data_IF_027702217201
#
_entry.id   IF_027702217201
#
_cell.length_a   1.000
_cell.length_b   1.000
_cell.length_c   1.000
_cell.angle_alpha   90.00
_cell.angle_beta   90.00
_cell.angle_gamma   90.00
#
_symmetry.space_group_name_H-M   'P 1'
#
loop_
_entity.id
_entity.type
_entity.pdbx_description
1 polymer ?
#
# COMPACT_ATOMS: atom_id res chain seq x y z
N UNK A 1 -18.78 15.67 -5.71
CA UNK A 1 -17.27 14.89 -5.00
C UNK A 1 -16.55 16.00 -5.12
N UNK A 2 -15.70 16.12 -4.55
CA UNK A 2 -14.70 16.54 -4.59
C UNK A 2 -13.13 16.60 -5.17
N UNK A 3 -12.66 17.65 -5.71
CA UNK A 3 -11.11 16.88 -6.78
C UNK A 3 -9.83 16.79 -5.51
N UNK A 4 -10.34 16.75 -4.22
CA UNK A 4 -9.57 16.83 -3.04
C UNK A 4 -9.66 14.95 -3.05
N UNK A 5 -10.45 14.45 -2.83
CA UNK A 5 -10.62 13.06 -3.17
C UNK A 5 -9.88 12.09 -4.23
N UNK A 6 -10.15 13.01 -5.06
CA UNK A 6 -9.19 12.41 -6.47
C UNK A 6 -7.60 11.95 -5.73
N UNK A 7 -7.34 13.25 -5.16
CA UNK A 7 -5.84 13.20 -4.66
C UNK A 7 -5.53 12.78 -3.12
N UNK A 8 -6.47 12.39 -2.84
CA UNK A 8 -6.53 11.41 -1.37
C UNK A 8 -6.84 9.82 -1.69
N UNK A 9 -7.02 9.52 -2.77
CA UNK A 9 -7.36 8.28 -3.37
C UNK A 9 -5.67 7.76 -3.77
N UNK A 10 -4.44 8.32 -4.43
CA UNK A 10 -3.37 8.43 -5.03
C UNK A 10 -2.93 8.19 -3.30
N UNK A 11 -2.80 9.03 -2.12
CA UNK A 11 -2.12 8.77 -0.99
C UNK A 11 -3.06 7.69 -0.50
N UNK A 12 -4.64 7.05 -0.80
CA UNK A 12 -4.70 6.38 -0.54
C UNK A 12 -4.00 5.24 -0.77
N UNK A 13 -4.23 4.88 -2.02
CA UNK A 13 -3.16 3.53 -2.91
C UNK A 13 -1.89 3.50 -2.28
N UNK A 14 -1.10 4.68 -2.25
CA UNK A 14 0.34 4.06 -2.09
C UNK A 14 0.24 4.00 0.05
N UNK A 15 -0.40 4.68 1.03
CA UNK A 15 -0.51 3.76 2.00
C UNK A 15 -0.89 2.36 2.18
N UNK A 16 -1.98 1.90 1.00
CA UNK A 16 -2.03 0.35 1.11
C UNK A 16 -0.76 -0.04 0.60
N UNK A 17 0.28 0.04 -0.14
CA UNK A 17 1.36 -0.02 -0.45
C UNK A 17 2.36 -0.05 0.95
N UNK A 18 2.54 0.54 1.66
CA UNK A 18 3.37 0.93 2.46
C UNK A 18 2.98 0.23 3.67
N UNK A 19 1.67 -0.05 3.76
CA UNK A 19 1.31 -0.75 4.72
C UNK A 19 1.10 -2.63 4.89
N UNK A 20 1.12 -2.55 3.83
CA UNK A 20 1.18 -4.27 3.03
C UNK A 20 3.01 -4.52 3.03
N UNK A 21 3.47 -3.65 2.70
CA UNK A 21 5.48 -3.66 3.13
C UNK A 21 5.65 -3.59 4.21
N UNK A 22 4.96 -2.95 5.24
CA UNK A 22 5.18 -3.12 6.65
C UNK A 22 5.10 -4.19 7.35
N UNK A 23 3.74 -4.79 6.96
CA UNK A 23 3.07 -6.03 7.38
C UNK A 23 4.29 -7.11 7.16
N UNK A 24 4.95 -7.12 5.75
CA UNK A 24 5.42 -8.25 5.16
C UNK A 24 6.91 -8.19 6.26
N UNK A 25 7.14 -7.27 6.36
CA UNK A 25 8.32 -7.21 7.39
C UNK A 25 8.59 -7.33 8.96
N UNK A 26 6.95 -6.70 8.88
CA UNK A 26 7.01 -7.56 10.44
C UNK A 26 6.37 -9.31 10.19
N UNK A 27 6.24 -9.76 9.49
CA UNK A 27 6.34 -11.53 9.13
C UNK A 27 7.24 -11.79 9.07
N UNK A 28 8.17 -11.49 8.45
CA UNK A 28 9.70 -11.41 8.16
C UNK A 28 10.46 -11.82 9.44
N UNK A 29 10.36 -10.35 10.18
CA UNK A 29 10.92 -10.63 11.45
C UNK A 29 10.46 -11.66 12.26
N UNK A 30 9.41 -12.05 12.31
CA UNK A 30 8.82 -13.07 13.45
C UNK A 30 9.65 -14.41 12.73
N UNK A 31 9.53 -14.64 11.38
CA UNK A 31 9.96 -16.23 11.19
C UNK A 31 11.75 -15.97 11.26
N UNK A 32 12.30 -15.18 11.74
CA UNK A 32 13.61 -14.95 12.18
C UNK A 32 14.13 -15.94 13.51
N UNK A 33 14.10 -17.79 13.27
CA UNK A 33 14.16 -18.18 14.25
C UNK A 33 15.91 -18.16 14.62
N UNK A 34 16.62 -18.04 15.78
CA UNK A 34 18.15 -17.83 15.96
C UNK A 34 18.45 -19.71 16.06
N UNK A 35 18.94 -20.09 15.34
CA UNK A 35 19.90 -21.60 14.87
C UNK A 35 21.34 -21.08 15.06
N UNK A 36 21.61 -21.65 16.33
CA UNK A 36 22.92 -21.95 16.60
C UNK A 36 23.30 -23.45 16.72
N UNK A 37 24.45 -23.95 16.40
CA UNK A 37 25.36 -25.14 16.50
C UNK A 37 25.74 -24.96 17.60
N UNK A 38 25.76 -25.77 18.96
CA UNK A 38 26.15 -26.17 19.99
C UNK A 38 26.99 -27.75 20.23
N UNK A 39 28.53 -27.56 20.79
CA UNK A 39 29.30 -29.09 20.85
C UNK A 39 28.62 -29.51 22.62
N UNK A 40 28.34 -30.82 22.04
CA UNK A 40 28.28 -31.08 23.66
C UNK A 40 29.27 -32.92 23.63
N UNK A 41 28.75 -33.58 24.09
CA UNK A 41 29.13 -35.22 24.91
C UNK A 41 27.65 -35.74 24.25
N UNK A 42 28.15 -37.10 23.52
CA UNK A 42 26.57 -38.16 23.39
C UNK A 42 25.75 -38.28 24.79
N UNK A 43 24.91 -38.27 24.93
CA UNK A 43 24.06 -38.15 25.84
C UNK A 43 23.97 -39.93 26.49
N UNK A 44 24.17 -40.81 25.57
CA UNK A 44 24.14 -41.96 25.44
C UNK A 44 25.73 -42.56 25.92
N UNK A 45 26.61 -41.67 25.50
CA UNK A 45 27.92 -42.67 25.52
C UNK A 45 28.89 -41.26 26.13
N UNK A 46 29.21 -40.86 27.05
CA UNK A 46 30.23 -40.16 27.59
C UNK A 46 31.57 -40.06 27.20
N UNK A 47 31.64 -38.78 26.43
CA UNK A 47 33.15 -38.82 26.24
C UNK A 47 33.34 -38.97 24.47
N UNK A 48 32.29 -39.10 23.77
CA UNK A 48 31.76 -38.53 22.35
C UNK A 48 31.82 -37.91 21.94
N UNK A 49 32.08 -36.72 21.29
CA UNK A 49 31.33 -35.50 21.15
C UNK A 49 30.29 -35.81 19.90
N UNK A 50 29.44 -34.45 20.27
CA UNK A 50 28.48 -34.60 19.78
C UNK A 50 28.02 -33.16 19.12
N UNK A 51 27.30 -32.73 17.98
CA UNK A 51 27.31 -30.99 17.69
C UNK A 51 25.61 -31.29 17.80
N UNK A 52 24.65 -30.10 18.45
CA UNK A 52 23.27 -30.34 18.34
C UNK A 52 23.46 -28.60 17.84
N UNK A 53 21.44 -29.06 17.34
CA UNK A 53 20.77 -27.68 16.34
C UNK A 53 20.47 -27.28 17.49
N UNK A 54 20.20 -26.20 18.31
CA UNK A 54 19.53 -25.15 19.33
C UNK A 54 18.73 -24.35 18.12
N UNK A 55 17.58 -24.57 18.49
CA UNK A 55 16.50 -23.41 17.48
C UNK A 55 15.75 -22.42 18.64
N UNK A 56 15.72 -21.47 18.62
CA UNK A 56 15.39 -20.55 19.74
C UNK A 56 14.28 -18.91 18.75
N UNK A 57 13.44 -18.68 19.61
CA UNK A 57 12.70 -17.46 19.37
C UNK A 57 13.39 -16.12 20.12
N UNK A 58 14.23 -15.48 19.46
CA UNK A 58 14.83 -14.15 19.97
C UNK A 58 13.60 -13.37 20.72
N UNK A 59 12.45 -13.73 20.65
CA UNK A 59 11.19 -13.02 20.95
C UNK A 59 10.68 -13.32 22.45
N UNK A 60 10.60 -12.29 22.85
CA UNK A 60 9.87 -12.10 24.21
C UNK A 60 8.51 -12.19 24.26
N UNK A 61 7.60 -12.69 25.12
CA UNK A 61 6.07 -12.82 24.79
C UNK A 61 5.23 -11.20 24.86
N UNK A 62 6.18 -10.28 25.75
CA UNK A 62 5.89 -8.66 25.56
C UNK A 62 6.07 -8.29 24.04
N UNK A 63 7.13 -8.60 23.65
CA UNK A 63 7.09 -8.09 22.07
C UNK A 63 6.12 -8.94 21.61
N UNK A 64 6.11 -9.84 21.53
CA UNK A 64 4.76 -10.60 20.71
C UNK A 64 3.43 -10.28 20.91
N UNK A 65 3.13 -8.74 22.11
CA UNK A 65 1.63 -8.62 22.34
C UNK A 65 2.25 -7.04 21.77
N UNK A 66 3.11 -6.43 21.77
CA UNK A 66 3.11 -5.00 21.45
C UNK A 66 3.10 -5.48 19.44
N UNK A 67 3.88 -6.77 18.61
CA UNK A 67 3.79 -6.68 17.25
C UNK A 67 2.24 -7.06 16.96
N UNK A 68 1.51 -8.25 17.58
CA UNK A 68 -0.08 -7.95 17.27
C UNK A 68 -0.85 -6.31 17.26
N UNK A 69 -0.74 -5.71 18.50
CA UNK A 69 -1.19 -4.59 18.60
C UNK A 69 -0.97 -3.36 17.22
N UNK A 70 0.34 -3.68 16.79
CA UNK A 70 1.07 -3.33 16.04
C UNK A 70 0.26 -3.33 14.63
N UNK A 71 0.31 -5.09 14.37
CA UNK A 71 -0.71 -5.35 13.22
C UNK A 71 -2.25 -4.75 12.66
N UNK A 72 -2.77 -4.91 14.07
CA UNK A 72 -3.96 -4.23 13.86
C UNK A 72 -4.27 -2.85 13.83
N UNK A 73 -3.27 -2.27 14.49
CA UNK A 73 -3.52 -0.25 14.14
C UNK A 73 -2.98 -0.37 12.49
N UNK A 74 -2.10 -1.26 11.85
CA UNK A 74 -1.92 -1.20 10.28
C UNK A 74 -2.73 -1.65 9.83
N UNK A 75 -4.16 -2.89 10.24
CA UNK A 75 -4.81 -3.32 9.13
C UNK A 75 -6.39 -1.98 9.62
N UNK A 76 -6.47 -1.89 10.48
CA UNK A 76 -7.15 -0.47 10.54
C UNK A 76 -6.82 0.95 9.69
N UNK A 77 -5.65 0.86 9.55
CA UNK A 77 -5.09 1.75 8.33
C UNK A 77 -5.38 1.42 7.21
N UNK A 78 -5.21 0.08 6.63
CA UNK A 78 -5.10 -0.14 5.74
C UNK A 78 -6.88 -0.15 5.18
N UNK A 79 -7.57 -0.78 5.93
CA UNK A 79 -9.47 -0.47 5.67
C UNK A 79 -9.71 0.37 5.48
N UNK A 80 -9.71 1.28 6.18
CA UNK A 80 -9.84 3.19 6.31
C UNK A 80 -9.60 3.40 4.31
N UNK A 81 -8.29 2.93 4.06
CA UNK A 81 -7.39 3.52 2.96
C UNK A 81 -8.20 2.73 1.60
N UNK A 82 -8.59 1.36 1.81
CA UNK A 82 -9.18 0.41 0.96
C UNK A 82 -10.61 1.27 0.86
N UNK A 83 -11.48 1.25 1.98
CA UNK A 83 -12.56 2.15 1.91
C UNK A 83 -12.91 3.47 1.01
N UNK A 84 -11.59 4.30 1.21
CA UNK A 84 -12.06 5.58 0.02
C UNK A 84 -11.30 4.99 -1.06
N UNK A 85 -10.72 4.23 -1.21
CA UNK A 85 -10.25 3.57 -2.80
C UNK A 85 -11.79 2.98 -3.39
N UNK A 86 -12.16 1.87 -2.71
CA UNK A 86 -13.69 1.60 -2.98
C UNK A 86 -14.32 2.57 -3.71
N UNK A 87 -14.58 3.35 -2.28
CA UNK A 87 -15.88 4.70 -3.36
C UNK A 87 -15.65 5.71 -4.15
N UNK A 88 -14.33 6.28 -4.43
CA UNK A 88 -13.36 6.63 -5.60
C UNK A 88 -13.69 5.69 -6.63
N UNK A 89 -13.51 4.74 -6.65
CA UNK A 89 -13.92 3.58 -8.12
C UNK A 89 -15.03 3.47 -8.53
N UNK A 90 -16.04 3.11 -7.45
CA UNK A 90 -17.49 3.18 -7.85
C UNK A 90 -17.85 4.49 -8.04
N UNK A 91 -17.69 5.87 -8.13
CA UNK A 91 -17.57 7.06 -8.00
C UNK A 91 -17.28 7.32 -9.64
N UNK A 92 -15.84 6.68 -9.86
CA UNK A 92 -15.11 6.81 -11.59
C UNK A 92 -15.67 5.89 -12.76
N UNK A 93 -16.53 4.93 -12.15
CA UNK A 93 -17.64 4.06 -12.84
C UNK A 93 -18.76 5.33 -13.30
N UNK A 94 -19.20 5.75 -12.71
CA UNK A 94 -20.72 6.79 -12.87
C UNK A 94 -19.88 7.63 -13.85
N UNK A 95 -19.05 8.30 -13.58
CA UNK A 95 -18.32 9.23 -14.80
C UNK A 95 -18.44 8.71 -16.42
N UNK A 96 -18.58 10.10 -17.31
CA UNK A 96 -18.45 9.93 -18.81
C UNK A 96 -16.43 9.10 -19.05
N UNK A 97 -16.53 8.23 -19.98
CA UNK A 97 -15.20 8.14 -20.45
C UNK A 97 -14.43 9.09 -20.88
N UNK A 98 -14.77 10.01 -21.46
CA UNK A 98 -14.20 11.10 -21.08
C UNK A 98 -13.41 11.75 -20.70
N UNK A 99 -14.08 12.19 -19.48
CA UNK A 99 -13.72 12.83 -18.33
C UNK A 99 -13.08 12.07 -17.49
N UNK A 100 -13.23 10.49 -17.16
CA UNK A 100 -12.44 9.41 -16.97
C UNK A 100 -10.75 9.60 -17.27
N UNK A 101 -10.99 9.60 -18.74
CA UNK A 101 -9.65 9.93 -19.36
C UNK A 101 -8.68 11.25 -18.97
N UNK A 102 -9.55 12.55 -18.74
CA UNK A 102 -9.46 13.47 -18.54
C UNK A 102 -8.31 13.47 -16.82
N UNK A 103 -9.31 12.86 -15.94
CA UNK A 103 -9.02 12.53 -14.67
C UNK A 103 -7.15 12.16 -14.43
N UNK A 104 -7.67 10.64 -15.35
CA UNK A 104 -6.31 9.84 -15.73
C UNK A 104 -5.03 10.63 -15.88
N UNK A 105 -5.06 11.35 -17.05
CA UNK A 105 -3.73 11.66 -17.62
C UNK A 105 -3.68 13.61 -16.44
N UNK A 106 -4.57 13.95 -15.89
CA UNK A 106 -4.02 15.19 -15.25
C UNK A 106 -4.13 14.60 -13.78
N UNK A 107 -4.37 14.09 -12.80
CA UNK A 107 -4.80 13.57 -11.74
C UNK A 107 -3.60 12.23 -11.41
N UNK A 108 -3.66 11.26 -12.12
CA UNK A 108 -3.01 10.10 -12.06
C UNK A 108 -1.42 10.52 -12.89
N UNK A 109 -1.36 10.55 -13.41
CA UNK A 109 0.10 10.97 -14.86
C UNK A 109 0.45 12.49 -14.08
N UNK A 110 -0.20 13.19 -13.45
CA UNK A 110 -0.05 14.98 -13.22
C UNK A 110 0.70 15.74 -14.47
N UNK A 111 0.18 15.28 -15.74
CA UNK A 111 0.12 15.73 -17.06
C UNK A 111 -0.21 17.07 -17.47
N UNK A 112 0.55 18.02 -17.73
CA UNK A 112 0.15 19.43 -18.20
C UNK A 112 -1.08 19.41 -19.00
N UNK A 113 -1.94 20.41 -18.92
CA UNK A 113 -2.98 20.94 -19.85
C UNK A 113 -3.09 20.52 -21.35
N UNK A 114 -1.78 21.11 -21.65
CA UNK A 114 -1.05 20.80 -23.22
C UNK A 114 -1.22 18.95 -23.23
N UNK A 115 -0.12 18.80 -22.50
CA UNK A 115 0.31 17.14 -23.17
C UNK A 115 -1.28 16.58 -22.80
N UNK A 116 -2.25 17.01 -21.84
CA UNK A 116 -3.67 16.44 -22.07
C UNK A 116 -4.44 16.52 -23.40
N UNK A 117 -4.15 17.74 -23.56
CA UNK A 117 -5.25 18.18 -24.77
C UNK A 117 -4.16 17.26 -26.01
N UNK A 118 -3.26 17.37 -26.06
CA UNK A 118 -2.36 16.47 -27.04
C UNK A 118 -2.72 14.92 -27.37
N UNK A 119 -3.30 14.59 -26.37
CA UNK A 119 -3.26 13.16 -25.84
C UNK A 119 -4.77 12.76 -26.10
N UNK A 120 -5.57 13.76 -25.61
CA UNK A 120 -6.95 13.89 -26.15
C UNK A 120 -7.53 13.60 -27.84
N UNK A 121 -6.41 14.61 -28.38
CA UNK A 121 -6.66 14.14 -29.93
C UNK A 121 -7.92 14.97 -30.81
N UNK A 122 -8.81 15.61 -30.06
CA UNK A 122 -9.99 15.70 -30.63
C UNK A 122 -10.42 17.30 -30.40
N UNK A 123 -9.54 18.07 -31.18
CA UNK A 123 -9.88 19.84 -31.21
C UNK A 123 -9.98 20.33 -29.98
N UNK A 124 -9.95 19.93 -28.69
CA UNK A 124 -9.67 20.48 -27.65
C UNK A 124 -8.40 21.41 -27.33
N UNK A 125 -8.46 22.96 -27.03
CA UNK A 125 -6.76 23.74 -26.40
C UNK A 125 -7.22 23.26 -25.08
N UNK A 126 -5.68 23.31 -24.71
CA UNK A 126 -5.62 22.90 -23.44
C UNK A 126 -6.62 23.63 -22.07
N UNK A 127 -6.86 25.16 -22.88
CA UNK A 127 -8.27 25.92 -21.76
C UNK A 127 -9.33 25.45 -22.14
N UNK A 128 -9.96 24.73 -23.05
CA UNK A 128 -10.74 23.96 -23.31
C UNK A 128 -10.94 22.89 -22.57
N UNK A 129 -10.21 21.89 -22.81
CA UNK A 129 -9.96 20.51 -21.62
C UNK A 129 -10.27 21.08 -20.11
N UNK A 130 -9.57 22.46 -19.82
CA UNK A 130 -9.37 22.50 -18.23
C UNK A 130 -10.41 23.10 -17.88
N UNK A 131 -11.60 24.15 -18.72
CA UNK A 131 -13.08 24.25 -18.38
C UNK A 131 -13.68 23.02 -18.53
N UNK A 132 -13.14 22.50 -18.99
CA UNK A 132 -14.41 20.74 -19.32
C UNK A 132 -14.25 20.00 -17.92
N UNK A 133 -13.15 20.50 -17.23
CA UNK A 133 -12.60 19.52 -16.21
C UNK A 133 -13.28 19.94 -14.58
N UNK A 134 -13.14 21.91 -14.96
CA UNK A 134 -13.86 22.45 -14.12
C UNK A 134 -15.82 22.66 -14.17
N UNK A 135 -16.00 22.76 -15.39
CA UNK A 135 -17.42 22.30 -15.03
C UNK A 135 -17.87 21.05 -14.46
N UNK A 136 -17.33 19.85 -15.04
CA UNK A 136 -17.64 18.66 -14.02
C UNK A 136 -17.43 18.80 -12.53
N UNK A 137 -16.68 19.34 -12.33
CA UNK A 137 -16.68 19.50 -10.72
C UNK A 137 -17.35 20.55 -10.53
N UNK A 138 -18.09 21.97 -10.81
CA UNK A 138 -19.08 22.92 -10.60
C UNK A 138 -20.57 21.82 -10.78
N UNK A 139 -20.71 21.02 -11.13
CA UNK A 139 -22.35 20.78 -11.80
C UNK A 139 -21.85 19.48 -10.40
N UNK A 140 -21.46 19.05 -10.32
CA UNK A 140 -21.30 17.50 -8.85
C UNK A 140 -20.79 17.33 -7.69
#
# INVERSE_FOLDING_TARGET
>A
MDKRILEEYIDACEVIKETEAEIHKLEERKSITANETVSGSNPEFPYNPQHFKVQGTTYSYSDDIRLRNKKEILREKKEKAEQLKLQVEVWMISIPFRMQRIIKYKIFEEMTWQQVADRMGRRGTAESIKKEFQRFFEKN
#
